data_IF_717596876455
#
_entry.id   IF_717596876455
#
_cell.length_a   1.000
_cell.length_b   1.000
_cell.length_c   1.000
_cell.angle_alpha   90.00
_cell.angle_beta   90.00
_cell.angle_gamma   90.00
#
_symmetry.space_group_name_H-M   'P 1'
#
loop_
_entity.id
_entity.type
_entity.pdbx_description
1 polymer ?
#
# COMPACT_ATOMS: atom_id res chain seq x y z
N UNK A 1 -24.00 -6.77 -5.23
CA UNK A 1 -22.70 -7.90 -4.73
C UNK A 1 -21.43 -7.27 -4.44
N UNK A 2 -21.26 -7.02 -2.93
CA UNK A 2 -20.10 -6.24 -2.38
C UNK A 2 -19.07 -7.18 -3.18
N UNK A 3 -18.25 -5.98 -3.35
CA UNK A 3 -17.15 -6.04 -4.54
C UNK A 3 -15.89 -6.75 -3.35
N UNK A 4 -15.45 -7.86 -3.38
CA UNK A 4 -14.23 -7.83 -2.47
C UNK A 4 -13.44 -6.88 -2.73
N UNK A 5 -12.75 -5.95 -1.82
CA UNK A 5 -11.80 -4.99 -2.27
C UNK A 5 -10.33 -6.26 -1.85
N UNK A 6 -9.11 -5.87 -2.87
CA UNK A 6 -7.66 -6.21 -2.68
C UNK A 6 -6.45 -5.50 -1.98
N UNK A 7 -5.68 -5.79 -1.06
CA UNK A 7 -4.98 -5.27 -1.08
C UNK A 7 -3.39 -5.70 -1.33
N UNK A 8 -2.40 -4.90 -0.98
CA UNK A 8 -1.00 -5.11 -0.72
C UNK A 8 -0.04 -4.43 0.06
N UNK A 9 1.27 -4.47 0.48
CA UNK A 9 2.17 -3.76 1.09
C UNK A 9 3.60 -4.13 0.70
N UNK A 10 4.20 -3.31 -0.01
CA UNK A 10 5.71 -2.95 -0.50
C UNK A 10 6.51 -2.39 0.59
N UNK A 11 7.67 -3.06 0.53
CA UNK A 11 8.77 -1.99 0.64
C UNK A 11 9.86 -1.89 0.14
N UNK A 12 10.57 -0.52 0.11
CA UNK A 12 12.15 -0.65 -0.77
C UNK A 12 13.19 0.09 -0.20
N UNK A 13 14.50 0.59 -0.91
CA UNK A 13 14.77 1.31 -0.19
C UNK A 13 15.02 2.83 0.11
N UNK A 14 13.85 3.25 -0.57
CA UNK A 14 13.68 4.57 -0.98
C UNK A 14 12.81 4.33 -2.34
N UNK A 15 11.88 6.05 -2.26
CA UNK A 15 11.20 6.09 -3.56
C UNK A 15 11.27 7.69 -3.80
N UNK A 16 12.92 8.14 -4.15
CA UNK A 16 13.06 9.52 -5.12
C UNK A 16 12.82 9.38 -6.16
N UNK A 17 12.84 8.46 -7.52
CA UNK A 17 12.73 8.91 -8.40
C UNK A 17 11.04 9.26 -9.12
N UNK A 18 10.86 10.70 -9.47
CA UNK A 18 9.89 11.41 -10.01
C UNK A 18 9.24 10.98 -11.32
N UNK A 19 10.58 10.25 -12.09
CA UNK A 19 9.73 9.60 -13.25
C UNK A 19 9.18 8.27 -12.80
N UNK A 20 10.04 7.51 -11.64
CA UNK A 20 9.25 6.18 -11.91
C UNK A 20 7.66 6.50 -10.75
N UNK A 21 8.03 7.64 -10.02
CA UNK A 21 6.55 8.12 -9.46
C UNK A 21 5.35 8.18 -10.21
N UNK A 22 5.97 8.83 -11.58
CA UNK A 22 5.03 9.13 -12.71
C UNK A 22 4.46 7.70 -13.51
N UNK A 23 5.44 7.25 -13.56
CA UNK A 23 4.75 5.58 -14.22
C UNK A 23 3.89 4.90 -12.94
N UNK A 24 3.97 5.17 -12.12
CA UNK A 24 3.83 4.59 -10.80
C UNK A 24 2.15 5.51 -10.83
N UNK A 25 1.77 7.00 -10.71
CA UNK A 25 0.59 7.40 -11.24
C UNK A 25 -0.40 6.84 -12.28
N UNK A 26 0.59 6.74 -13.46
CA UNK A 26 -0.10 6.28 -14.40
C UNK A 26 -0.90 4.68 -14.17
N UNK A 27 0.10 3.96 -13.50
CA UNK A 27 -0.40 2.34 -13.04
C UNK A 27 -1.78 2.57 -12.46
N UNK A 28 -1.60 3.33 -11.18
CA UNK A 28 -2.36 3.28 -10.45
C UNK A 28 -4.13 3.80 -11.26
N UNK A 29 -4.07 4.83 -12.31
CA UNK A 29 -5.28 4.75 -12.63
C UNK A 29 -5.47 3.80 -13.89
N UNK A 30 -4.84 3.09 -14.59
CA UNK A 30 -4.99 2.34 -15.59
C UNK A 30 -5.17 0.81 -14.60
N UNK A 31 -4.73 0.73 -13.39
CA UNK A 31 -5.47 -0.31 -12.85
C UNK A 31 -6.65 -0.41 -11.61
N UNK A 32 -6.97 1.19 -11.92
CA UNK A 32 -8.31 1.31 -11.05
C UNK A 32 -7.92 1.00 -9.56
N UNK A 33 -7.06 1.79 -9.11
CA UNK A 33 -6.27 1.34 -7.72
C UNK A 33 -6.21 2.57 -7.33
N UNK A 34 -6.10 2.55 -5.77
CA UNK A 34 -5.66 3.78 -4.67
C UNK A 34 -4.64 2.77 -4.29
N UNK A 35 -3.22 4.04 -4.44
CA UNK A 35 -1.90 4.00 -3.97
C UNK A 35 -1.53 5.03 -3.01
N UNK A 36 -0.76 4.57 -1.98
CA UNK A 36 0.01 5.43 -0.94
C UNK A 36 1.07 5.19 -1.01
N UNK A 37 2.32 6.21 -1.21
CA UNK A 37 3.52 6.44 -1.20
C UNK A 37 4.19 7.18 -0.17
N UNK A 38 4.96 6.28 0.44
CA UNK A 38 5.64 7.38 1.44
C UNK A 38 7.14 7.50 0.74
N UNK A 39 6.84 9.10 0.16
CA UNK A 39 8.18 9.29 -1.17
C UNK A 39 9.55 9.79 0.11
N UNK A 40 10.38 9.69 -0.48
CA UNK A 40 11.96 10.45 -0.24
C UNK A 40 12.53 9.34 0.62
N UNK A 41 12.49 9.22 2.04
CA UNK A 41 13.76 8.65 2.98
C UNK A 41 13.43 7.17 3.23
N UNK A 42 14.57 6.56 3.51
CA UNK A 42 14.28 5.57 4.02
C UNK A 42 13.73 4.86 4.95
N UNK A 43 12.58 3.96 4.98
CA UNK A 43 12.66 2.86 3.32
C UNK A 43 11.47 3.75 2.85
N UNK A 44 11.31 2.89 1.75
CA UNK A 44 10.39 3.71 0.70
C UNK A 44 9.27 2.51 0.96
N UNK A 45 8.18 2.89 1.00
CA UNK A 45 6.84 2.34 1.83
C UNK A 45 5.62 2.60 0.25
N UNK A 46 5.05 1.40 -0.07
CA UNK A 46 3.65 1.45 -1.16
C UNK A 46 2.80 0.46 -0.25
N UNK A 47 1.59 0.95 -0.27
CA UNK A 47 0.38 0.57 -0.05
C UNK A 47 -0.92 0.73 -1.04
N UNK A 48 -1.31 -0.38 -1.85
CA UNK A 48 -2.45 -0.14 -2.77
C UNK A 48 -4.17 -0.74 -2.14
N UNK A 49 -5.27 -0.20 -2.76
CA UNK A 49 -6.09 -1.32 -2.75
C UNK A 49 -6.72 -1.25 -3.74
N UNK A 50 -7.98 -1.74 -4.15
CA UNK A 50 -8.86 -2.12 -4.94
C UNK A 50 -9.14 -3.22 -5.86
N UNK A 51 -9.57 -3.38 -6.96
CA UNK A 51 -9.88 -4.66 -7.58
C UNK A 51 -8.85 -5.88 -7.60
N UNK A 52 -9.24 -7.11 -7.18
CA UNK A 52 -7.73 -8.21 -7.36
C UNK A 52 -6.29 -8.27 -8.34
N UNK A 53 -7.58 -7.90 -9.80
CA UNK A 53 -6.60 -7.97 -10.42
C UNK A 53 -5.58 -6.58 -10.95
N UNK A 54 -6.07 -5.46 -10.56
CA UNK A 54 -5.87 -3.98 -10.51
C UNK A 54 -4.77 -4.28 -9.17
N UNK A 55 -4.89 -4.66 -8.04
CA UNK A 55 -3.42 -4.92 -6.91
C UNK A 55 -2.26 -5.95 -7.45
N UNK A 56 -3.00 -6.90 -8.51
CA UNK A 56 -1.83 -7.76 -8.70
C UNK A 56 -0.84 -7.01 -9.77
N UNK A 57 -1.83 -6.39 -10.87
CA UNK A 57 -0.91 -6.11 -12.13
C UNK A 57 -0.39 -4.29 -11.16
N UNK A 58 -0.76 -3.55 -10.61
CA UNK A 58 -0.13 -2.58 -9.78
C UNK A 58 1.76 -3.28 -9.05
N UNK A 59 1.31 -4.44 -8.54
CA UNK A 59 2.76 -5.44 -7.82
C UNK A 59 4.03 -5.40 -9.15
N UNK A 60 3.15 -5.95 -10.03
CA UNK A 60 3.94 -6.41 -10.93
C UNK A 60 4.43 -4.63 -12.05
N UNK A 61 3.58 -4.07 -11.77
CA UNK A 61 4.28 -2.75 -12.56
C UNK A 61 5.42 -1.68 -11.35
N UNK A 62 5.10 -2.32 -10.06
CA UNK A 62 6.16 -1.81 -9.18
C UNK A 62 7.71 -2.60 -9.65
N UNK A 63 7.10 -4.18 -9.47
CA UNK A 63 8.51 -4.47 -9.74
C UNK A 63 9.11 -4.49 -11.03
N UNK A 64 8.51 -4.02 -12.21
CA UNK A 64 9.12 -3.42 -13.50
C UNK A 64 9.92 -2.01 -13.06
N UNK A 65 9.33 -1.39 -12.02
CA UNK A 65 10.42 0.14 -11.77
C UNK A 65 12.06 -0.63 -10.98
N UNK A 66 12.34 -1.81 -10.77
CA UNK A 66 13.46 -2.34 -10.54
C UNK A 66 14.05 -1.42 -9.26
N UNK A 67 13.23 -1.12 -7.99
CA UNK A 67 13.49 -0.61 -7.14
C UNK A 67 14.74 -1.19 -5.98
N UNK A 68 15.48 -0.73 -5.47
CA UNK A 68 16.40 -1.37 -4.25
C UNK A 68 15.86 -1.93 -3.48
N UNK A 69 16.59 -3.28 -2.76
CA UNK A 69 15.73 -3.74 -1.65
C UNK A 69 14.35 -4.09 -1.50
N UNK A 70 13.52 -4.03 -2.77
CA UNK A 70 12.17 -4.94 -3.57
C UNK A 70 11.65 -5.70 -2.14
N UNK A 71 10.59 -5.39 -1.45
CA UNK A 71 10.17 -6.46 -0.67
C UNK A 71 8.74 -6.39 -0.70
N UNK A 72 8.51 -7.51 -0.69
CA UNK A 72 6.85 -7.79 -0.77
C UNK A 72 6.30 -8.09 0.67
N UNK A 73 6.18 -7.23 0.86
CA UNK A 73 5.71 -7.64 2.86
C UNK A 73 4.28 -8.21 3.16
N UNK A 74 3.38 -7.91 1.99
CA UNK A 74 2.09 -8.78 2.06
C UNK A 74 1.25 -8.43 0.46
N UNK A 75 1.11 -9.98 0.03
CA UNK A 75 1.24 -10.09 -0.91
C UNK A 75 -0.39 -9.61 -1.32
N UNK A 76 -0.68 -9.11 -2.43
CA UNK A 76 -1.76 -9.33 -3.05
C UNK A 76 -3.07 -9.95 -2.47
N UNK A 77 -4.41 -9.88 -1.39
CA UNK A 77 -4.67 -11.06 -0.81
C UNK A 77 -6.21 -9.47 -0.43
N UNK A 78 -7.26 -10.27 -0.30
CA UNK A 78 -8.60 -10.19 0.17
C UNK A 78 -8.34 -8.46 1.40
N UNK A 79 -9.15 -7.71 1.73
CA UNK A 79 -8.63 -6.33 2.54
C UNK A 79 -9.24 -7.26 4.07
N UNK A 80 -8.44 -7.05 4.81
CA UNK A 80 -9.04 -7.30 6.48
C UNK A 80 -8.80 -5.85 6.44
N UNK A 81 -10.40 -5.84 6.54
CA UNK A 81 -10.88 -4.33 7.27
C UNK A 81 -10.93 -4.78 9.01
N UNK A 82 -10.34 -3.32 9.74
CA UNK A 82 -10.44 -3.51 10.77
C UNK A 82 -12.13 -3.10 11.72
N UNK A 83 -12.72 -3.94 12.76
CA UNK A 83 -14.38 -3.76 12.25
C UNK A 83 -14.93 -2.71 13.00
N UNK A 84 -13.89 -1.62 13.14
CA UNK A 84 -14.31 -0.33 13.88
C UNK A 84 -14.10 1.03 13.27
N UNK A 85 -14.09 0.48 11.64
CA UNK A 85 -13.73 1.75 10.81
C UNK A 85 -15.07 2.38 9.55
N UNK A 86 -15.96 3.35 9.98
CA UNK A 86 -17.02 3.80 8.95
C UNK A 86 -16.23 3.58 7.77
N UNK A 87 -17.06 3.13 6.78
CA UNK A 87 -16.50 2.43 5.40
C UNK A 87 -16.52 3.20 4.75
N UNK A 88 -16.86 4.65 4.76
CA UNK A 88 -17.34 5.71 3.87
C UNK A 88 -16.35 6.51 3.19
N UNK A 89 -14.95 6.52 3.49
CA UNK A 89 -13.76 6.58 2.63
C UNK A 89 -13.43 5.91 1.69
N UNK A 90 -14.22 5.23 0.59
CA UNK A 90 -13.56 5.00 -0.44
C UNK A 90 -13.24 5.97 -1.35
N UNK A 91 -11.61 5.58 -1.25
CA UNK A 91 -10.57 6.20 -1.83
C UNK A 91 -10.57 5.95 -3.01
N UNK A 92 -10.68 7.37 -3.90
CA UNK A 92 -11.07 7.41 -5.21
C UNK A 92 -9.83 6.55 -5.81
N UNK A 93 -10.33 5.85 -6.40
CA UNK A 93 -9.80 4.68 -7.12
C UNK A 93 -8.95 5.60 -8.23
N UNK A 94 -7.74 4.97 -9.23
CA UNK A 94 -7.26 5.74 -9.92
C UNK A 94 -6.33 6.72 -9.42
N UNK A 95 -5.89 6.92 -8.01
CA UNK A 95 -5.35 8.02 -7.40
C UNK A 95 -3.73 7.09 -6.72
N UNK A 96 -3.05 8.06 -6.82
CA UNK A 96 -2.10 7.99 -6.25
C UNK A 96 -1.44 9.16 -5.26
N UNK A 97 -1.55 8.74 -4.12
CA UNK A 97 -0.85 9.74 -3.16
C UNK A 97 0.54 9.89 -2.45
N UNK A 98 1.34 10.82 -2.35
CA UNK A 98 2.33 11.02 -1.65
C UNK A 98 2.32 11.63 -0.14
N UNK A 99 3.20 11.11 0.78
CA UNK A 99 3.19 11.82 2.22
C UNK A 99 4.75 11.41 2.43
N UNK A 100 5.32 12.23 2.95
CA UNK A 100 7.03 12.35 3.38
C UNK A 100 7.34 11.16 4.55
N UNK A 101 6.31 11.39 5.37
CA UNK A 101 6.68 10.69 6.75
C UNK A 101 6.19 9.29 7.27
N UNK A 102 6.58 8.51 7.97
CA UNK A 102 5.76 7.01 8.52
C UNK A 102 5.15 7.68 9.22
N UNK A 103 4.96 8.54 10.14
CA UNK A 103 3.90 9.09 11.18
C UNK A 103 2.63 8.92 10.08
N UNK A 104 2.27 9.91 9.07
CA UNK A 104 1.29 10.58 8.44
C UNK A 104 0.88 9.28 7.75
N UNK A 105 1.98 8.46 7.04
CA UNK A 105 1.59 7.18 6.84
C UNK A 105 0.86 6.66 7.68
N UNK A 106 1.05 6.29 8.57
CA UNK A 106 0.52 5.19 9.58
C UNK A 106 -1.06 5.85 9.86
N UNK A 107 -1.13 7.34 9.82
CA UNK A 107 -2.53 7.68 10.37
C UNK A 107 -3.23 7.07 8.65
N UNK A 108 -2.28 7.50 7.88
CA UNK A 108 -3.54 7.24 6.25
C UNK A 108 -4.13 5.83 6.56
N UNK A 109 -3.04 4.30 7.01
CA UNK A 109 -3.51 3.25 7.52
C UNK A 109 -4.54 3.16 8.08
N UNK A 110 -4.59 4.02 9.54
CA UNK A 110 -5.58 4.03 10.24
C UNK A 110 -6.94 4.76 9.89
N UNK A 111 -7.04 5.81 8.75
CA UNK A 111 -7.69 5.76 7.87
C UNK A 111 -8.76 4.90 7.23
N UNK A 112 -7.70 4.31 6.48
CA UNK A 112 -8.10 3.21 5.74
C UNK A 112 -8.27 1.81 6.41
N UNK A 113 -8.68 1.77 7.58
CA UNK A 113 -9.03 0.67 8.28
C UNK A 113 -7.98 -1.06 8.39
N UNK A 114 -6.44 -0.10 8.27
CA UNK A 114 -6.06 -1.45 7.87
C UNK A 114 -4.87 -1.78 8.94
N UNK A 115 -5.11 -0.76 10.35
CA UNK A 115 -3.54 -0.42 10.63
C UNK A 115 -2.78 -1.32 11.70
N UNK A 116 -3.80 -2.64 11.64
CA UNK A 116 -3.24 -3.60 12.40
C UNK A 116 -2.00 -4.48 11.47
N UNK A 117 -2.50 -4.68 10.40
CA UNK A 117 -2.74 -5.46 9.22
C UNK A 117 -1.49 -4.84 8.70
N UNK A 118 -0.76 -3.38 8.61
CA UNK A 118 0.37 -2.96 7.73
C UNK A 118 1.44 -3.14 8.66
N UNK A 119 1.37 -3.10 10.55
CA UNK A 119 2.05 -2.58 11.12
C UNK A 119 2.77 -4.37 11.52
N UNK A 120 1.82 -5.34 11.08
CA UNK A 120 2.26 -6.77 10.96
C UNK A 120 3.36 -6.76 10.20
N UNK A 121 2.71 -6.26 8.81
CA UNK A 121 3.16 -6.30 7.43
C UNK A 121 5.16 -5.85 7.75
N UNK A 122 5.19 -4.47 9.02
CA UNK A 122 6.34 -4.12 8.61
C UNK A 122 7.03 -4.60 10.00
N UNK A 123 6.60 -5.69 10.34
CA UNK A 123 7.52 -6.52 11.51
C UNK A 123 7.53 -5.05 13.04
N UNK A 124 6.76 -4.74 13.26
CA UNK A 124 6.67 -3.93 14.01
C UNK A 124 5.62 -4.40 15.60
N UNK A 125 4.75 -5.15 14.98
CA UNK A 125 4.23 -6.20 15.83
C UNK A 125 5.23 -7.24 16.11
N UNK A 126 6.64 -7.47 17.11
CA UNK A 126 6.87 -8.56 17.44
C UNK A 126 5.71 -9.22 18.39
N UNK A 127 5.72 -10.60 17.98
CA UNK A 127 4.10 -11.40 18.96
C UNK A 127 4.45 -11.40 20.64
N UNK A 128 3.43 -10.97 21.16
CA UNK A 128 3.13 -11.87 22.13
C UNK A 128 2.73 -13.34 21.44
N UNK A 129 3.37 -14.09 20.99
CA UNK A 129 4.16 -15.41 21.38
C UNK A 129 4.82 -15.86 22.34
N UNK A 130 3.93 -15.55 23.56
CA UNK A 130 4.42 -16.50 24.35
C UNK A 130 3.58 -16.44 26.03
N UNK A 131 2.62 -17.70 25.88
CA UNK A 131 2.73 -18.68 27.08
C UNK A 131 0.54 -19.12 26.27
#
# INVERSE_FOLDING_TARGET
>A
MSSTMYNALIRTHHITSRKKVAKLRQAAKDHNIYALLRYGGCPGIMYCQGPEEGVKEWVSSVQRLRYKDFQLMKKPAAKEVEKDVLQEQIAAYGKLEEVDTVKEYGTMMQQLGVHTWWRRGMGWLHGQDSG
#
